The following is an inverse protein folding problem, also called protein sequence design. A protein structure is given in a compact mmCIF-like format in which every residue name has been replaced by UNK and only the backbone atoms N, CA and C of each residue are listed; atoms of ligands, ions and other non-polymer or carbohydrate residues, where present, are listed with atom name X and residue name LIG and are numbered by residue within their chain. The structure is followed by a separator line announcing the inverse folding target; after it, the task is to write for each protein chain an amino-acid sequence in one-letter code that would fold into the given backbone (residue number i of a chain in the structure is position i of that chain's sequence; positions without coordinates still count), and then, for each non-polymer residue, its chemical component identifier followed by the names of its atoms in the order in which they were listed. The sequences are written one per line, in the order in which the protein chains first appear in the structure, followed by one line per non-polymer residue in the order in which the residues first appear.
data_IF_922281541097
#
_entry.id   IF_922281541097
#
_cell.length_a   1.000
_cell.length_b   1.000
_cell.length_c   1.000
_cell.angle_alpha   90.00
_cell.angle_beta   90.00
_cell.angle_gamma   90.00
#
_symmetry.space_group_name_H-M   'P 1'
#
loop_
_entity.id
_entity.type
_entity.pdbx_description
1 polymer ?
#
# COMPACT_ATOMS: atom_id res chain seq x y z
N UNK A 1 -66.94 -36.02 -11.58
CA UNK A 1 -65.99 -35.36 -10.34
C UNK A 1 -64.79 -34.83 -10.93
N UNK A 2 -64.57 -33.38 -10.99
CA UNK A 2 -63.61 -32.18 -11.45
C UNK A 2 -62.97 -31.46 -10.61
N UNK A 3 -61.80 -32.20 -10.22
CA UNK A 3 -60.66 -31.46 -9.29
C UNK A 3 -59.80 -30.30 -9.94
N UNK A 4 -60.25 -29.09 -9.87
CA UNK A 4 -59.73 -27.82 -10.06
C UNK A 4 -58.59 -27.47 -9.27
N UNK A 5 -57.20 -27.66 -9.44
CA UNK A 5 -55.99 -27.58 -8.82
C UNK A 5 -55.81 -26.04 -9.01
N UNK A 6 -55.76 -25.11 -8.43
CA UNK A 6 -55.16 -23.37 -8.17
C UNK A 6 -53.94 -23.54 -7.96
N UNK A 7 -53.10 -23.52 -9.26
CA UNK A 7 -51.87 -22.69 -8.93
C UNK A 7 -51.31 -21.55 -7.71
N UNK A 8 -50.92 -21.50 -6.71
CA UNK A 8 -50.91 -20.52 -6.34
C UNK A 8 -49.47 -20.01 -6.75
N UNK A 9 -49.23 -18.84 -7.21
CA UNK A 9 -47.37 -18.00 -7.64
C UNK A 9 -47.04 -17.45 -6.54
N UNK A 10 -46.45 -17.97 -5.67
CA UNK A 10 -45.71 -17.72 -4.72
C UNK A 10 -44.21 -16.32 -5.44
N UNK A 11 -44.48 -14.93 -5.00
CA UNK A 11 -43.42 -13.92 -5.59
C UNK A 11 -42.49 -14.09 -4.43
N UNK A 12 -41.54 -14.52 -4.59
CA UNK A 12 -40.15 -14.65 -3.65
C UNK A 12 -39.51 -12.78 -4.32
N UNK A 13 -40.02 -12.21 -3.23
CA UNK A 13 -39.23 -11.01 -3.52
C UNK A 13 -37.70 -11.58 -2.72
N UNK A 14 -36.69 -11.06 -3.66
CA UNK A 14 -35.18 -10.98 -2.93
C UNK A 14 -35.00 -9.87 -2.60
N UNK A 15 -34.50 -9.75 -1.25
CA UNK A 15 -33.74 -8.62 -0.87
C UNK A 15 -33.14 -8.24 -1.61
N UNK A 16 -32.89 -6.84 -1.74
CA UNK A 16 -31.94 -6.14 -2.49
C UNK A 16 -30.92 -6.20 -1.23
N UNK A 17 -29.70 -6.52 -0.82
CA UNK A 17 -28.98 -6.19 -0.14
C UNK A 17 -28.81 -4.81 -0.36
N UNK A 18 -29.25 -3.70 0.32
CA UNK A 18 -28.02 -3.22 0.16
C UNK A 18 -26.65 -2.20 0.57
N UNK A 19 -25.64 -2.77 -0.17
CA UNK A 19 -24.39 -2.85 0.21
C UNK A 19 -24.16 -1.70 0.62
N UNK A 20 -24.48 -1.01 1.62
CA UNK A 20 -23.53 0.39 2.11
C UNK A 20 -22.21 0.24 1.96
N UNK A 21 -22.09 1.20 0.82
CA UNK A 21 -21.00 2.00 0.43
C UNK A 21 -20.12 1.48 0.87
N UNK A 22 -18.87 0.90 0.76
CA UNK A 22 -17.46 1.23 1.51
C UNK A 22 -17.31 2.81 1.99
N UNK A 23 -17.10 3.10 3.52
CA UNK A 23 -16.92 3.94 3.47
C UNK A 23 -15.55 4.63 2.73
N UNK A 24 -15.76 5.74 2.28
CA UNK A 24 -14.06 6.32 1.70
C UNK A 24 -13.26 6.72 2.45
N UNK A 25 -11.74 6.86 2.17
CA UNK A 25 -10.62 7.16 3.18
C UNK A 25 -10.93 8.64 3.50
N UNK A 26 -11.86 9.04 2.48
CA UNK A 26 -11.93 10.73 2.60
C UNK A 26 -12.87 11.13 3.89
N UNK A 27 -13.63 9.83 4.43
CA UNK A 27 -14.70 11.02 5.26
C UNK A 27 -13.96 10.00 6.72
N UNK A 28 -12.70 9.56 7.07
CA UNK A 28 -12.33 9.91 7.84
C UNK A 28 -11.23 10.88 8.47
N UNK A 29 -11.14 11.75 9.01
CA UNK A 29 -10.50 12.73 9.04
C UNK A 29 -9.14 12.87 9.73
N UNK A 30 -8.44 11.65 10.35
CA UNK A 30 -7.69 11.00 10.72
C UNK A 30 -6.65 10.25 9.83
N UNK A 31 -7.16 10.07 8.42
CA UNK A 31 -6.71 9.23 7.23
C UNK A 31 -5.84 10.25 6.65
N UNK A 32 -4.36 9.96 6.36
CA UNK A 32 -4.06 10.54 5.49
C UNK A 32 -3.68 11.21 4.40
N UNK A 33 -4.85 11.02 3.47
CA UNK A 33 -5.32 10.91 2.13
C UNK A 33 -5.74 12.58 2.30
N UNK A 34 -5.89 13.15 3.58
CA UNK A 34 -6.90 14.26 3.92
C UNK A 34 -6.00 15.30 4.32
N UNK A 35 -4.44 15.06 4.68
CA UNK A 35 -3.44 15.68 4.72
C UNK A 35 -2.32 16.14 3.92
N UNK A 36 -2.92 16.65 2.50
CA UNK A 36 -1.84 16.83 1.52
C UNK A 36 -0.71 15.84 1.49
N UNK A 37 -1.10 14.67 0.63
CA UNK A 37 -0.06 13.87 -0.01
C UNK A 37 0.32 14.46 -1.15
N UNK A 38 1.28 13.97 -1.07
CA UNK A 38 2.39 14.21 -2.36
C UNK A 38 2.78 12.82 -2.85
N UNK A 39 2.36 13.23 -4.59
CA UNK A 39 2.52 12.30 -5.81
C UNK A 39 3.88 12.19 -6.61
N UNK A 40 4.25 11.07 -6.71
CA UNK A 40 5.54 10.57 -7.88
C UNK A 40 5.16 10.13 -8.78
N UNK A 41 5.92 10.17 -9.82
CA UNK A 41 5.74 9.21 -10.97
C UNK A 41 7.49 8.68 -10.83
N UNK A 42 6.98 7.25 -10.73
CA UNK A 42 8.53 6.71 -11.03
C UNK A 42 8.72 5.62 -12.16
N UNK A 43 9.84 6.14 -13.17
CA UNK A 43 9.93 5.34 -14.09
C UNK A 43 10.69 4.09 -13.47
N UNK A 44 10.38 3.09 -14.19
CA UNK A 44 10.76 1.36 -13.81
C UNK A 44 11.92 1.18 -14.83
N UNK A 45 12.02 2.14 -15.86
CA UNK A 45 12.82 1.80 -16.46
C UNK A 45 12.07 0.50 -17.74
N UNK A 46 12.52 0.10 -18.98
CA UNK A 46 11.74 -0.45 -20.29
C UNK A 46 12.05 -2.20 -19.79
N UNK A 47 10.82 -3.20 -19.91
CA UNK A 47 10.81 -4.71 -20.08
C UNK A 47 11.55 -4.88 -20.99
N UNK A 48 12.67 -6.08 -20.92
CA UNK A 48 13.23 -6.90 -22.05
C UNK A 48 12.42 -6.95 -23.08
N UNK A 49 12.63 -6.70 -24.17
CA UNK A 49 11.92 -6.90 -25.55
C UNK A 49 11.20 -5.34 -25.85
N UNK A 50 11.17 -4.40 -24.92
CA UNK A 50 10.03 -3.04 -25.57
C UNK A 50 11.28 -1.94 -25.11
N UNK A 51 10.84 -0.91 -25.77
CA UNK A 51 11.80 0.47 -26.23
C UNK A 51 10.50 1.03 -25.17
N UNK A 52 9.59 0.97 -24.85
CA UNK A 52 8.46 1.81 -23.60
C UNK A 52 9.04 1.46 -22.27
N UNK A 53 9.21 2.52 -21.90
CA UNK A 53 9.18 2.65 -20.10
C UNK A 53 8.09 2.43 -19.41
N UNK A 54 8.28 1.38 -17.98
CA UNK A 54 7.00 1.71 -17.15
C UNK A 54 7.06 2.58 -16.69
N UNK A 55 5.58 2.93 -15.74
CA UNK A 55 5.92 4.30 -14.67
C UNK A 55 5.18 3.30 -13.90
N UNK A 56 4.85 3.48 -12.20
CA UNK A 56 4.31 3.71 -11.59
C UNK A 56 4.21 4.62 -10.05
N UNK A 57 3.10 5.04 -9.83
CA UNK A 57 2.56 6.25 -8.84
C UNK A 57 3.41 5.71 -7.72
N UNK A 58 3.93 6.76 -7.13
CA UNK A 58 4.42 6.25 -5.88
C UNK A 58 3.72 7.99 -4.84
N UNK A 59 2.57 7.72 -3.55
CA UNK A 59 2.37 8.60 -3.07
C UNK A 59 2.51 9.00 -1.39
N UNK A 60 3.84 9.94 -1.25
CA UNK A 60 4.05 10.39 0.05
C UNK A 60 3.33 11.15 0.78
N UNK A 61 2.86 10.13 2.04
CA UNK A 61 2.21 10.86 3.63
C UNK A 61 3.15 11.60 4.76
N UNK A 62 2.49 12.43 4.76
CA UNK A 62 3.47 13.19 6.23
C UNK A 62 2.22 12.84 6.94
N UNK A 63 2.57 12.54 8.28
CA UNK A 63 2.29 12.36 9.30
C UNK A 63 1.60 13.77 9.76
N UNK A 64 -0.12 13.63 9.93
CA UNK A 64 -0.55 14.91 10.64
C UNK A 64 0.03 14.91 11.89
N UNK A 65 0.05 16.28 11.94
CA UNK A 65 0.51 17.46 13.42
C UNK A 65 -0.11 18.11 14.00
N UNK A 66 -0.47 18.13 15.20
CA UNK A 66 -1.27 19.02 15.82
C UNK A 66 -2.60 18.16 17.21
N UNK A 67 -2.91 19.08 17.95
CA UNK A 67 -3.52 18.31 18.87
C UNK A 67 -4.67 17.61 19.25
N UNK A 68 -5.29 17.74 18.07
CA UNK A 68 -6.41 16.52 17.24
C UNK A 68 -6.10 15.24 16.97
N UNK A 69 -5.62 15.58 16.38
CA UNK A 69 -4.76 13.90 15.28
C UNK A 69 -3.43 13.03 15.62
N UNK A 70 -2.63 13.75 16.50
CA UNK A 70 -1.21 13.44 16.78
C UNK A 70 -1.82 11.86 17.54
N UNK A 71 -1.95 12.17 18.56
CA UNK A 71 -2.46 11.05 19.30
C UNK A 71 -3.29 9.68 18.89
N UNK A 72 -3.89 10.05 17.85
CA UNK A 72 -4.51 8.69 16.68
C UNK A 72 -3.59 8.08 16.33
N UNK A 73 -2.10 8.88 15.47
CA UNK A 73 -1.26 8.53 14.73
C UNK A 73 -0.36 8.19 15.81
N UNK A 74 0.04 8.68 16.52
CA UNK A 74 1.16 7.72 18.11
C UNK A 74 0.45 6.74 18.03
N UNK A 75 -0.53 6.17 18.92
CA UNK A 75 -1.44 5.02 19.18
C UNK A 75 -0.91 4.24 18.12
N UNK A 76 -1.27 4.48 16.60
CA UNK A 76 -1.47 3.83 15.32
C UNK A 76 0.42 3.49 15.25
N UNK A 77 1.08 3.57 15.31
CA UNK A 77 2.14 3.55 15.13
C UNK A 77 2.86 2.91 16.25
N UNK A 78 2.02 2.74 17.64
CA UNK A 78 3.02 2.09 18.57
C UNK A 78 2.12 0.74 18.42
N UNK A 79 1.03 0.68 17.64
CA UNK A 79 0.56 -0.86 17.16
C UNK A 79 1.30 -1.90 16.45
N UNK A 80 1.55 -3.22 17.32
CA UNK A 80 2.32 -4.23 16.50
C UNK A 80 1.15 -4.42 15.04
N UNK A 81 2.38 -4.39 14.25
CA UNK A 81 1.90 -4.57 12.37
C UNK A 81 3.15 -6.07 12.51
N UNK A 82 1.83 -6.74 11.17
CA UNK A 82 2.46 -7.62 10.69
C UNK A 82 2.68 -7.30 8.96
N UNK A 83 3.62 -7.98 8.46
CA UNK A 83 3.38 -7.89 6.81
C UNK A 83 2.92 -9.04 6.24
N UNK A 84 1.98 -8.72 5.56
CA UNK A 84 1.67 -10.04 4.74
C UNK A 84 2.47 -9.79 3.47
N UNK A 85 3.20 -10.54 3.41
CA UNK A 85 4.18 -10.61 1.74
C UNK A 85 4.24 -11.91 1.41
N UNK A 86 3.73 -12.28 0.38
CA UNK A 86 3.92 -13.70 -0.43
C UNK A 86 4.91 -13.25 -1.35
N UNK A 87 6.25 -13.54 -1.89
CA UNK A 87 7.17 -13.59 -2.84
C UNK A 87 6.46 -13.86 -4.41
N UNK A 88 5.56 -15.31 -4.19
CA UNK A 88 4.99 -15.88 -5.39
C UNK A 88 3.68 -15.87 -5.58
N UNK A 89 2.75 -14.94 -4.87
CA UNK A 89 1.24 -14.73 -4.59
C UNK A 89 0.62 -12.92 -4.21
N UNK A 90 -0.29 -13.29 -4.36
CA UNK A 90 -1.52 -11.75 -4.14
C UNK A 90 -1.42 -11.54 -2.95
N UNK A 91 -0.33 -10.12 -2.37
CA UNK A 91 -0.16 -9.80 -0.73
C UNK A 91 -1.79 -9.68 0.07
N UNK A 92 -2.46 -10.93 0.13
CA UNK A 92 -3.52 -10.33 0.56
C UNK A 92 -3.49 -11.60 1.99
N UNK A 93 -3.17 -12.40 2.71
CA UNK A 93 -3.75 -12.68 4.32
C UNK A 93 -2.73 -12.74 5.09
N UNK A 94 -2.82 -12.42 6.15
CA UNK A 94 -2.24 -12.55 7.28
C UNK A 94 -1.45 -14.12 7.67
N UNK A 95 -0.45 -14.56 7.66
CA UNK A 95 0.24 -16.12 7.72
C UNK A 95 0.56 -15.97 9.63
N UNK A 96 0.41 -16.87 10.20
CA UNK A 96 0.85 -16.70 11.83
C UNK A 96 2.51 -16.71 11.97
N UNK A 97 2.69 -17.07 10.74
CA UNK A 97 4.32 -17.15 10.83
C UNK A 97 5.09 -15.42 10.22
N UNK A 98 4.40 -14.64 10.26
CA UNK A 98 4.16 -13.15 9.97
C UNK A 98 5.20 -12.61 11.13
N UNK A 99 5.94 -11.89 10.93
CA UNK A 99 6.38 -11.24 12.12
C UNK A 99 6.22 -9.94 12.54
N UNK A 100 6.09 -10.02 13.89
CA UNK A 100 5.10 -8.63 14.31
C UNK A 100 6.70 -7.43 14.37
N UNK A 101 6.29 -6.41 14.04
CA UNK A 101 7.07 -5.45 14.45
C UNK A 101 5.99 -4.11 14.62
N UNK A 102 7.04 -3.04 15.11
CA UNK A 102 6.67 -1.74 15.73
C UNK A 102 6.64 -0.47 14.94
N UNK A 103 5.92 0.02 14.62
CA UNK A 103 6.27 1.27 13.52
C UNK A 103 6.85 2.26 14.72
N UNK A 104 8.49 2.78 14.15
CA UNK A 104 9.14 3.97 15.13
C UNK A 104 10.07 2.89 15.95
N UNK A 105 10.30 1.90 16.38
CA UNK A 105 11.40 0.78 16.74
C UNK A 105 12.17 0.43 16.03
N UNK A 106 13.14 1.54 15.05
CA UNK A 106 14.11 1.48 14.25
C UNK A 106 14.68 -0.06 14.78
N UNK A 107 14.79 -1.16 15.34
CA UNK A 107 15.88 -2.12 15.64
C UNK A 107 14.61 -3.16 15.73
N UNK A 108 13.28 -3.07 15.87
CA UNK A 108 12.28 -4.06 15.35
C UNK A 108 11.48 -3.54 14.39
N UNK A 109 11.86 -3.66 12.67
CA UNK A 109 10.71 -3.23 11.81
C UNK A 109 11.26 -3.70 10.52
N UNK A 110 10.04 -4.13 9.70
CA UNK A 110 10.08 -4.85 8.29
C UNK A 110 9.35 -3.60 7.67
N UNK A 111 10.41 -4.18 6.34
CA UNK A 111 9.99 -3.47 5.40
C UNK A 111 9.63 -4.05 3.55
N UNK A 112 8.98 -3.45 2.84
CA UNK A 112 8.86 -4.06 1.94
C UNK A 112 10.35 -3.17 0.93
N UNK A 113 11.68 -3.82 0.84
CA UNK A 113 12.33 -3.32 -0.24
C UNK A 113 12.10 -2.89 -1.55
N UNK A 114 11.83 -2.15 -2.54
CA UNK A 114 11.37 -2.21 -3.70
C UNK A 114 12.44 -1.53 -4.48
N UNK A 115 12.88 -2.56 -5.61
CA UNK A 115 13.85 -2.40 -6.77
C UNK A 115 13.15 -2.54 -8.16
N UNK A 116 13.50 -1.63 -8.98
CA UNK A 116 13.10 -0.91 -10.15
C UNK A 116 14.57 -2.05 -11.23
N UNK A 117 13.47 -3.26 -11.65
CA UNK A 117 14.40 -4.23 -12.61
C UNK A 117 13.26 -4.34 -14.22
N UNK A 118 14.08 -4.25 -15.00
CA UNK A 118 13.20 -4.63 -16.56
C UNK A 118 11.86 -3.93 -15.98
N UNK A 119 11.59 -2.42 -15.70
CA UNK A 119 10.48 -1.68 -15.77
C UNK A 119 8.85 -2.79 -14.99
N UNK A 120 9.84 -3.65 -13.97
CA UNK A 120 8.65 -3.50 -12.83
C UNK A 120 9.60 -3.30 -11.56
N UNK A 121 8.61 -3.75 -10.69
CA UNK A 121 8.97 -3.54 -9.20
C UNK A 121 9.08 -4.86 -8.49
N UNK A 122 10.33 -4.96 -8.56
CA UNK A 122 10.44 -6.51 -7.02
C UNK A 122 11.17 -6.13 -5.88
N UNK A 123 9.88 -6.35 -5.30
CA UNK A 123 10.04 -6.04 -3.48
C UNK A 123 10.56 -7.43 -2.97
N UNK A 124 11.14 -7.13 -1.57
CA UNK A 124 11.85 -7.99 -1.05
C UNK A 124 11.20 -7.30 0.81
N UNK A 125 11.34 -8.39 1.61
CA UNK A 125 10.80 -8.22 2.86
C UNK A 125 12.34 -8.32 3.38
N UNK A 126 12.45 -7.20 4.25
CA UNK A 126 14.10 -7.15 4.91
C UNK A 126 13.72 -6.08 5.87
N UNK A 127 14.43 -7.03 6.93
CA UNK A 127 13.69 -6.84 8.71
C UNK A 127 15.17 -6.07 9.25
N UNK A 128 14.87 -5.48 10.14
CA UNK A 128 16.60 -5.16 10.82
C UNK A 128 17.13 -5.97 11.80
N UNK A 129 16.15 -7.53 12.74
CA UNK A 129 16.59 -8.39 13.13
C UNK A 129 16.45 -9.68 12.42
N UNK A 130 17.05 -10.70 12.57
CA UNK A 130 17.25 -11.62 12.04
C UNK A 130 16.04 -12.29 12.13
N UNK A 131 15.69 -13.63 10.69
CA UNK A 131 14.52 -14.04 10.93
C UNK A 131 14.40 -15.41 11.68
N UNK A 132 13.56 -15.81 12.75
CA UNK A 132 13.36 -17.26 13.36
C UNK A 132 13.43 -18.24 12.40
N UNK A 133 14.18 -19.10 12.63
CA UNK A 133 14.46 -20.80 11.69
C UNK A 133 13.03 -21.00 10.39
N UNK A 134 12.16 -20.89 10.68
CA UNK A 134 11.14 -20.93 9.88
C UNK A 134 10.49 -19.45 9.00
N UNK A 135 11.71 -18.52 9.06
CA UNK A 135 11.21 -17.66 8.41
C UNK A 135 11.66 -16.34 7.49
N UNK A 136 12.30 -17.84 6.51
CA UNK A 136 13.30 -17.89 5.16
C UNK A 136 12.52 -17.06 4.08
N UNK A 137 11.49 -16.54 4.50
CA UNK A 137 10.91 -15.53 3.37
C UNK A 137 11.17 -13.65 3.36
N UNK A 138 12.01 -13.55 4.89
CA UNK A 138 12.56 -12.89 5.03
C UNK A 138 14.14 -12.23 5.27
N UNK A 139 14.99 -11.08 4.65
CA UNK A 139 16.27 -10.85 4.52
C UNK A 139 16.40 -10.19 6.04
N UNK A 140 17.42 -10.32 6.24
CA UNK A 140 18.24 -9.91 7.80
C UNK A 140 18.74 -7.98 7.31
N UNK A 141 18.31 -7.05 6.73
CA UNK A 141 19.40 -5.50 6.90
C UNK A 141 19.36 -5.12 7.82
N UNK A 142 20.57 -4.61 8.72
CA UNK A 142 20.76 -3.52 9.49
C UNK A 142 20.37 -2.16 9.26
N UNK A 143 20.78 -1.54 7.86
CA UNK A 143 20.91 -0.37 7.32
C UNK A 143 19.32 0.52 7.27
N UNK A 144 18.42 -0.58 7.50
CA UNK A 144 17.24 -0.32 7.26
C UNK A 144 16.61 0.36 8.78
N UNK A 145 17.29 0.39 9.87
CA UNK A 145 17.41 1.08 10.82
C UNK A 145 17.61 2.78 10.73
N UNK A 146 18.27 3.05 9.81
CA UNK A 146 18.46 4.33 9.61
C UNK A 146 17.20 4.74 8.84
N UNK A 147 16.90 4.47 8.17
CA UNK A 147 16.08 4.92 7.14
C UNK A 147 15.09 4.60 7.70
N UNK A 148 14.67 4.18 9.02
CA UNK A 148 13.19 3.64 10.44
C UNK A 148 13.12 4.89 11.54
N UNK A 149 14.10 5.70 11.12
CA UNK A 149 14.06 6.80 12.31
C UNK A 149 12.51 8.14 12.20
N UNK A 150 12.69 8.37 10.96
CA UNK A 150 11.84 8.86 10.60
C UNK A 150 10.37 8.52 10.32
N UNK A 151 9.75 8.99 11.17
CA UNK A 151 8.42 8.15 11.61
C UNK A 151 6.99 9.26 11.23
N UNK A 152 7.68 10.64 10.77
CA UNK A 152 6.82 11.72 10.01
C UNK A 152 6.68 11.72 8.65
N UNK A 153 7.15 10.13 8.04
CA UNK A 153 7.19 10.33 6.67
C UNK A 153 6.78 8.56 6.16
N UNK A 154 5.07 8.77 5.55
CA UNK A 154 5.35 7.89 4.64
C UNK A 154 4.99 7.11 3.14
N UNK A 155 4.91 5.88 2.60
CA UNK A 155 5.26 5.99 1.52
C UNK A 155 4.29 5.11 0.96
N UNK A 156 3.77 4.95 0.31
CA UNK A 156 2.81 3.95 -0.89
C UNK A 156 2.64 3.69 -2.43
N UNK A 157 2.60 2.71 -2.87
CA UNK A 157 2.02 2.30 -4.32
C UNK A 157 1.22 1.40 -4.30
N UNK A 158 0.85 0.76 -5.85
CA UNK A 158 -0.31 -0.23 -5.82
C UNK A 158 0.38 -1.30 -5.25
N UNK A 159 1.84 -1.83 -5.42
CA UNK A 159 2.07 -3.30 -4.98
C UNK A 159 2.59 -3.19 -3.57
N UNK A 160 3.00 -2.25 -3.57
CA UNK A 160 3.39 -1.57 -1.60
C UNK A 160 1.88 -1.93 -0.85
N UNK A 161 1.33 -2.98 -0.37
CA UNK A 161 0.50 -3.47 0.56
C UNK A 161 0.60 -2.07 1.61
N UNK A 162 -0.64 -1.89 2.12
CA UNK A 162 -0.60 -0.97 3.35
C UNK A 162 0.34 -1.59 4.62
N UNK A 163 1.24 -1.20 4.79
CA UNK A 163 2.27 -1.02 6.27
C UNK A 163 3.57 -0.83 5.84
N UNK A 164 3.86 0.16 5.31
CA UNK A 164 5.59 0.56 5.05
C UNK A 164 5.72 1.59 4.62
N UNK A 165 6.99 1.97 6.27
CA UNK A 165 8.07 3.22 5.68
C UNK A 165 9.03 2.21 4.75
N UNK A 166 8.79 2.09 3.71
CA UNK A 166 8.01 3.42 2.22
C UNK A 166 9.39 3.42 1.54
N UNK A 167 9.95 3.36 1.07
CA UNK A 167 10.74 4.26 0.36
C UNK A 167 10.50 4.59 -1.29
N UNK A 168 10.87 5.30 -2.10
CA UNK A 168 11.06 5.11 -3.88
C UNK A 168 11.81 3.90 -3.98
N UNK A 169 11.72 3.21 -5.23
CA UNK A 169 12.19 2.17 -5.74
C UNK A 169 13.34 2.73 -5.95
N UNK A 170 14.31 1.24 -5.93
CA UNK A 170 16.04 1.71 -5.65
C UNK A 170 15.94 1.59 -7.77
N UNK A 171 17.36 2.26 -7.85
CA UNK A 171 16.75 2.36 -9.44
C UNK A 171 15.98 2.93 -10.51
N UNK A 172 14.90 3.76 -10.05
CA UNK A 172 13.94 4.52 -10.89
C UNK A 172 14.25 5.81 -10.99
N UNK A 173 13.32 6.61 -11.70
CA UNK A 173 13.86 7.80 -11.38
C UNK A 173 12.35 8.04 -11.42
N UNK A 174 12.25 9.39 -10.59
CA UNK A 174 11.37 9.71 -9.35
C UNK A 174 11.06 11.41 -9.65
N UNK A 175 9.99 11.88 -10.07
CA UNK A 175 9.85 12.85 -10.17
C UNK A 175 8.22 13.43 -9.61
N UNK A 176 8.37 14.07 -9.12
CA UNK A 176 7.31 15.18 -8.52
C UNK A 176 6.01 14.87 -9.80
N UNK A 177 5.07 14.50 -9.40
CA UNK A 177 3.66 14.91 -10.19
C UNK A 177 2.54 16.28 -10.14
N UNK A 178 3.43 16.65 -8.81
CA UNK A 178 2.44 18.27 -7.98
C UNK A 178 2.58 19.34 -9.01
N UNK A 179 1.61 20.42 -9.43
CA UNK A 179 1.88 21.62 -9.90
C UNK A 179 1.45 22.01 -8.71
N UNK A 180 2.56 24.21 -8.86
CA UNK A 180 2.91 24.78 -8.32
C UNK A 180 1.68 25.07 -7.21
N UNK A 181 0.58 24.77 -7.59
CA UNK A 181 -0.79 25.42 -6.35
C UNK A 181 -0.85 23.76 -5.47
N UNK A 182 -0.06 22.81 -5.46
CA UNK A 182 -0.34 21.80 -4.31
C UNK A 182 -0.92 21.11 -4.94
N UNK A 183 -1.83 20.96 -6.25
CA UNK A 183 -2.69 19.67 -6.90
C UNK A 183 -2.11 19.14 -7.77
N UNK A 184 -2.93 18.04 -7.75
CA UNK A 184 -2.10 16.64 -8.45
C UNK A 184 -2.27 16.72 -10.36
N UNK A 185 -0.98 16.70 -10.95
CA UNK A 185 -1.13 16.76 -12.48
C UNK A 185 -1.46 15.72 -12.55
N UNK A 186 -3.26 15.65 -12.96
CA UNK A 186 -4.07 14.23 -13.40
C UNK A 186 -3.66 13.18 -14.85
N UNK A 187 -3.01 14.21 -16.08
CA UNK A 187 -2.82 13.73 -16.77
C UNK A 187 -1.18 13.54 -16.93
N UNK A 188 -0.47 14.08 -16.00
CA UNK A 188 0.80 12.76 -15.39
C UNK A 188 0.90 11.88 -15.17
N UNK A 189 0.41 12.01 -13.95
CA UNK A 189 -0.61 10.70 -13.07
C UNK A 189 -1.21 9.89 -14.15
N UNK A 190 -1.75 9.90 -14.91
CA UNK A 190 -2.45 8.95 -16.03
C UNK A 190 -1.72 8.27 -17.26
N UNK A 191 -0.76 9.34 -17.55
CA UNK A 191 0.40 8.72 -18.30
C UNK A 191 1.24 7.60 -17.62
N UNK A 192 1.59 7.93 -16.15
CA UNK A 192 2.49 7.11 -15.43
C UNK A 192 2.54 5.57 -15.52
N UNK A 193 0.73 5.69 -15.43
CA UNK A 193 0.24 4.09 -15.07
C UNK A 193 0.22 3.35 -16.71
N UNK A 194 -0.04 4.17 -17.88
CA UNK A 194 -0.28 4.07 -18.89
C UNK A 194 1.02 3.04 -19.89
N UNK A 195 2.31 3.19 -19.35
CA UNK A 195 2.73 2.04 -20.16
C UNK A 195 3.41 0.69 -19.66
N UNK A 196 2.20 0.79 -18.70
CA UNK A 196 2.46 -1.04 -18.23
C UNK A 196 0.60 -1.58 -18.80
N UNK A 197 0.30 -0.90 -19.98
CA UNK A 197 -0.84 -1.45 -20.42
C UNK A 197 -0.53 -2.75 -21.46
#
# INVERSE_FOLDING_TARGET
MVRTSLLAVAAVSVPVALVAGTASQLDYPACAINHAPEYFCCDLGSPEGSDVSNGLVYVRYNKPQGDGFSSYYDEGWHKSRQVNYDPDGDVSLYAPSTPSYVYGEADRTCRLHDIAVNGAVVSTLQCTFAASGDDSIYTQNTSLAQDSTDTTVFWSSTPNPRNNNASLPIGAVCRSIMLDDGTVNTTAQSLCTSASG
#
